data_IF_391390578439
#
_entry.id   IF_391390578439
#
_cell.length_a   1.000
_cell.length_b   1.000
_cell.length_c   1.000
_cell.angle_alpha   90.00
_cell.angle_beta   90.00
_cell.angle_gamma   90.00
#
_symmetry.space_group_name_H-M   'P 1'
#
loop_
_entity.id
_entity.type
_entity.pdbx_description
1 polymer ?
#
# COMPACT_ATOMS: atom_id res chain seq x y z
N UNK A 1 15.26 -60.57 42.87
CA UNK A 1 15.69 -60.22 41.36
C UNK A 1 15.32 -60.53 40.51
N UNK A 2 14.18 -59.69 39.61
CA UNK A 2 13.41 -59.44 38.04
C UNK A 2 13.75 -58.59 37.79
N UNK A 3 14.39 -58.49 36.48
CA UNK A 3 14.40 -57.73 35.33
C UNK A 3 13.92 -57.90 34.08
N UNK A 4 13.26 -57.79 33.52
CA UNK A 4 13.16 -58.39 32.05
C UNK A 4 13.94 -57.31 30.85
N UNK A 5 14.06 -57.96 29.46
CA UNK A 5 14.35 -57.10 28.40
C UNK A 5 14.04 -55.95 28.38
N UNK A 6 14.87 -55.19 27.60
CA UNK A 6 14.94 -53.92 27.09
C UNK A 6 15.49 -54.30 25.40
N UNK A 7 14.24 -53.65 24.53
CA UNK A 7 14.77 -54.04 23.08
C UNK A 7 15.95 -52.49 22.56
N UNK A 8 16.75 -52.63 21.71
CA UNK A 8 17.04 -52.00 21.54
C UNK A 8 16.45 -50.92 20.32
N UNK A 9 16.65 -49.00 20.75
CA UNK A 9 15.97 -48.47 19.89
C UNK A 9 16.66 -48.10 18.45
N UNK A 10 16.60 -47.87 17.24
CA UNK A 10 16.92 -47.38 16.30
C UNK A 10 16.44 -45.85 16.13
N UNK A 11 17.92 -45.17 15.74
CA UNK A 11 18.03 -44.19 15.48
C UNK A 11 17.22 -42.86 15.18
N UNK A 12 17.71 -41.87 16.18
CA UNK A 12 17.86 -40.06 16.01
C UNK A 12 18.61 -39.94 14.79
N UNK A 13 18.02 -39.19 14.39
CA UNK A 13 18.50 -37.79 13.16
C UNK A 13 18.99 -36.70 13.67
N UNK A 14 19.92 -36.01 13.00
CA UNK A 14 20.57 -35.07 13.67
C UNK A 14 19.95 -33.66 13.53
N UNK A 15 19.84 -32.94 14.70
CA UNK A 15 19.96 -31.16 14.86
C UNK A 15 20.29 -30.56 14.15
N UNK A 16 18.93 -29.89 13.56
CA UNK A 16 19.23 -28.52 12.63
C UNK A 16 18.93 -27.39 13.10
N UNK A 17 19.81 -26.55 13.50
CA UNK A 17 19.77 -25.09 14.16
C UNK A 17 19.04 -24.45 13.25
N UNK A 18 18.00 -24.07 13.64
CA UNK A 18 16.94 -22.84 13.04
C UNK A 18 17.37 -21.59 13.60
N UNK A 19 18.50 -20.69 13.93
CA UNK A 19 18.85 -20.13 14.27
C UNK A 19 19.94 -18.97 13.29
N UNK A 20 19.11 -18.64 11.92
CA UNK A 20 20.35 -17.72 10.97
C UNK A 20 18.93 -17.52 10.22
N UNK A 21 19.22 -16.36 9.90
CA UNK A 21 18.14 -15.41 8.68
C UNK A 21 16.93 -14.66 8.67
N UNK A 22 16.60 -13.93 9.80
CA UNK A 22 15.68 -13.18 9.93
C UNK A 22 16.55 -11.33 9.65
N UNK A 23 17.66 -11.50 9.46
CA UNK A 23 18.47 -10.28 9.53
C UNK A 23 19.02 -9.69 7.82
N UNK A 24 17.60 -10.06 7.04
CA UNK A 24 18.67 -9.54 5.68
C UNK A 24 17.62 -8.88 5.06
N UNK A 25 16.21 -8.07 5.27
CA UNK A 25 15.53 -7.51 5.04
C UNK A 25 15.29 -6.20 4.98
N UNK A 26 16.57 -5.20 5.43
CA UNK A 26 16.61 -4.01 5.12
C UNK A 26 17.91 -3.52 4.28
N UNK A 27 17.69 -3.72 3.04
CA UNK A 27 18.28 -3.48 1.86
C UNK A 27 17.68 -2.28 1.41
N UNK A 28 18.20 -0.51 1.95
CA UNK A 28 17.95 -0.03 0.69
C UNK A 28 17.90 0.11 -0.29
N UNK A 29 16.52 -0.38 -0.97
CA UNK A 29 16.41 -0.25 -2.40
C UNK A 29 17.02 1.25 -2.94
N UNK A 30 18.17 0.65 -4.08
CA UNK A 30 18.48 1.81 -5.13
C UNK A 30 17.76 2.15 -5.49
N UNK A 31 17.65 3.16 -6.36
CA UNK A 31 16.77 4.29 -7.02
C UNK A 31 16.24 3.29 -8.52
N UNK A 32 16.85 2.26 -9.27
CA UNK A 32 16.82 1.76 -10.70
C UNK A 32 15.22 0.57 -10.15
N UNK A 33 15.60 0.03 -9.89
CA UNK A 33 14.85 -1.23 -9.33
C UNK A 33 13.53 -0.53 -9.41
N UNK A 34 12.63 0.50 -8.55
CA UNK A 34 11.91 1.01 -7.88
C UNK A 34 11.24 1.59 -9.02
N UNK A 35 11.54 2.16 -9.97
CA UNK A 35 11.11 2.89 -11.08
C UNK A 35 10.64 1.54 -11.87
N UNK A 36 11.39 0.27 -11.89
CA UNK A 36 10.47 -0.73 -12.76
C UNK A 36 9.50 -0.92 -12.15
N UNK A 37 9.29 -1.04 -10.79
CA UNK A 37 8.04 -1.63 -9.77
C UNK A 37 7.13 -0.39 -10.18
N UNK A 38 7.51 0.37 -9.95
CA UNK A 38 6.41 1.49 -10.71
C UNK A 38 5.71 1.27 -11.74
N UNK A 39 6.69 1.72 -12.69
CA UNK A 39 6.33 1.70 -14.11
C UNK A 39 5.20 0.04 -14.78
N UNK A 40 5.88 -0.95 -14.37
CA UNK A 40 4.98 -2.16 -14.46
C UNK A 40 3.68 -2.31 -13.52
N UNK A 41 3.81 -1.44 -12.28
CA UNK A 41 2.85 -1.56 -11.62
C UNK A 41 1.70 -0.43 -12.33
N UNK A 42 2.06 0.31 -12.78
CA UNK A 42 1.30 1.28 -13.88
C UNK A 42 0.29 1.05 -15.18
N UNK A 43 0.94 -0.30 -15.48
CA UNK A 43 0.61 -0.96 -16.41
C UNK A 43 -0.35 -1.80 -16.41
N UNK A 44 -0.20 -2.54 -15.08
CA UNK A 44 -0.66 -3.78 -14.39
C UNK A 44 -2.34 -3.22 -14.18
N UNK A 45 -1.84 -1.72 -13.41
CA UNK A 45 -3.66 -1.12 -13.01
C UNK A 45 -4.16 -0.51 -14.12
N UNK A 46 -4.05 -0.30 -15.10
CA UNK A 46 -4.62 -0.17 -16.59
C UNK A 46 -5.43 -0.78 -17.40
N UNK A 47 -5.37 -1.80 -17.05
CA UNK A 47 -5.76 -3.22 -17.21
C UNK A 47 -7.13 -3.23 -16.95
N UNK A 48 -8.03 -2.95 -17.49
CA UNK A 48 -9.60 -3.74 -16.64
C UNK A 48 -10.35 -4.71 -17.05
N UNK A 49 -10.41 -5.63 -16.01
CA UNK A 49 -11.04 -6.81 -15.82
C UNK A 49 -12.42 -6.37 -16.73
N UNK A 50 -12.79 -6.64 -17.89
CA UNK A 50 -14.57 -7.29 -18.71
C UNK A 50 -15.30 -8.19 -18.27
N UNK A 51 -14.54 -9.24 -17.93
CA UNK A 51 -15.41 -10.32 -16.94
C UNK A 51 -16.55 -10.23 -15.74
N UNK A 52 -17.69 -10.60 -15.47
CA UNK A 52 -18.15 -9.79 -14.17
C UNK A 52 -17.60 -10.53 -13.06
N UNK A 53 -17.23 -9.82 -12.32
CA UNK A 53 -16.90 -10.27 -10.78
C UNK A 53 -17.86 -11.07 -10.57
N UNK A 54 -17.19 -12.32 -9.84
CA UNK A 54 -18.31 -13.97 -9.62
C UNK A 54 -18.99 -13.25 -8.62
N UNK A 55 -20.13 -13.21 -8.31
CA UNK A 55 -21.29 -12.67 -6.95
C UNK A 55 -20.50 -13.94 -5.85
N UNK A 56 -20.12 -13.95 -4.46
CA UNK A 56 -19.69 -14.69 -3.32
C UNK A 56 -21.05 -15.38 -4.45
N UNK A 57 -20.60 -16.91 -4.30
CA UNK A 57 -21.62 -18.36 -4.35
C UNK A 57 -22.15 -18.45 -2.60
N UNK A 58 -23.16 -18.17 -1.96
CA UNK A 58 -23.06 -18.54 -0.77
C UNK A 58 -23.10 -19.73 -0.36
N UNK A 59 -21.84 -20.59 0.30
CA UNK A 59 -21.43 -21.68 0.86
C UNK A 59 -20.66 -22.28 0.26
N UNK A 60 -19.81 -21.36 -0.78
CA UNK A 60 -18.29 -22.17 -1.24
C UNK A 60 -17.34 -21.34 -0.64
N UNK A 61 -16.05 -22.06 -1.26
CA UNK A 61 -14.55 -21.37 -0.91
C UNK A 61 -14.59 -20.13 -1.37
N UNK A 62 -14.21 -19.12 -0.12
CA UNK A 62 -13.92 -17.67 -0.99
C UNK A 62 -13.24 -17.83 -2.19
N UNK A 63 -13.85 -17.69 -3.21
CA UNK A 63 -12.90 -17.29 -5.06
C UNK A 63 -11.75 -15.89 -4.99
N UNK A 64 -10.83 -15.88 -5.16
CA UNK A 64 -10.33 -14.43 -5.44
C UNK A 64 -11.55 -13.45 -5.75
N UNK A 65 -11.51 -12.45 -5.12
CA UNK A 65 -11.98 -11.64 -5.99
C UNK A 65 -11.96 -10.75 -7.11
N UNK A 66 -10.49 -11.53 -7.73
CA UNK A 66 -10.32 -11.52 -9.48
C UNK A 66 -10.74 -12.41 -10.08
N UNK A 67 -11.41 -12.29 -11.73
CA UNK A 67 -11.77 -13.24 -12.53
C UNK A 67 -10.46 -14.13 -12.66
N UNK A 68 -10.68 -15.76 -12.93
CA UNK A 68 -9.81 -16.31 -13.06
C UNK A 68 -8.71 -16.30 -14.01
N UNK A 69 -8.52 -15.34 -14.72
CA UNK A 69 -7.87 -14.71 -15.75
C UNK A 69 -7.14 -13.69 -15.53
N UNK A 70 -7.82 -12.78 -14.38
CA UNK A 70 -7.03 -12.10 -13.46
C UNK A 70 -6.25 -12.32 -12.63
N UNK A 71 -6.22 -13.29 -12.12
CA UNK A 71 -5.92 -13.79 -10.74
C UNK A 71 -4.49 -13.93 -11.29
N UNK A 72 -3.44 -14.18 -11.59
CA UNK A 72 -2.17 -13.79 -11.74
C UNK A 72 -1.57 -12.60 -12.13
N UNK A 73 -2.89 -11.62 -12.45
CA UNK A 73 -2.01 -10.11 -12.61
C UNK A 73 -2.98 -9.75 -11.25
N UNK A 74 -3.51 -9.79 -10.42
CA UNK A 74 -3.88 -9.63 -9.43
C UNK A 74 -2.67 -10.04 -8.16
N UNK A 75 -2.24 -11.00 -9.07
CA UNK A 75 -0.66 -11.58 -7.94
C UNK A 75 0.32 -10.52 -7.65
N UNK A 76 0.57 -10.70 -8.94
CA UNK A 76 1.53 -9.26 -9.52
C UNK A 76 1.29 -8.16 -9.21
N UNK A 77 0.23 -7.44 -9.04
CA UNK A 77 -0.36 -6.63 -8.80
C UNK A 77 0.39 -6.00 -6.79
N UNK A 78 -0.40 -7.41 -6.75
CA UNK A 78 -0.31 -7.32 -5.00
C UNK A 78 1.46 -7.28 -4.53
N UNK A 79 2.10 -8.75 -5.23
CA UNK A 79 3.72 -8.44 -5.15
C UNK A 79 4.28 -7.26 -5.27
N UNK A 80 3.97 -6.56 -6.06
CA UNK A 80 4.71 -5.18 -6.64
C UNK A 80 4.13 -4.06 -5.42
N UNK A 81 2.90 -4.13 -5.26
CA UNK A 81 2.07 -3.07 -4.50
C UNK A 81 2.64 -3.04 -2.68
N UNK A 82 2.98 -4.24 -2.17
CA UNK A 82 3.59 -4.87 -1.29
C UNK A 82 5.05 -4.39 -0.76
N UNK A 83 5.96 -4.10 -2.07
CA UNK A 83 6.67 -2.99 -2.16
C UNK A 83 7.12 -1.91 -2.25
N UNK A 84 5.91 -1.40 -2.44
CA UNK A 84 5.65 0.23 -1.87
C UNK A 84 4.73 0.78 -0.13
N UNK A 85 4.86 1.99 -0.27
CA UNK A 85 4.26 2.58 0.77
C UNK A 85 4.80 2.07 2.09
N UNK A 86 6.43 2.37 2.41
CA UNK A 86 6.82 1.94 3.49
C UNK A 86 6.20 2.74 4.39
N UNK A 87 5.97 2.20 5.78
CA UNK A 87 5.23 2.50 6.91
C UNK A 87 3.89 2.68 7.01
N UNK A 88 3.13 2.32 5.70
CA UNK A 88 1.38 2.32 5.89
C UNK A 88 1.22 0.73 6.24
N UNK A 89 1.99 -0.11 6.34
CA UNK A 89 1.62 -1.54 6.74
C UNK A 89 1.69 -1.79 8.31
N UNK A 90 1.82 -0.77 9.30
CA UNK A 90 2.04 -0.53 10.13
C UNK A 90 0.36 0.04 10.81
N UNK A 91 0.20 -0.66 12.16
CA UNK A 91 -1.22 -0.40 12.95
C UNK A 91 -2.37 -0.71 11.88
N UNK A 92 -3.31 0.17 11.76
CA UNK A 92 -4.74 -0.45 11.10
C UNK A 92 -4.07 -0.81 9.34
N UNK A 93 -2.97 -0.64 9.28
CA UNK A 93 -2.87 -1.13 8.04
C UNK A 93 -2.31 -2.66 7.91
N UNK A 94 -2.18 -3.08 8.85
CA UNK A 94 -1.69 -4.60 9.30
C UNK A 94 -2.16 -5.61 8.83
N UNK A 95 -4.07 -5.21 8.34
CA UNK A 95 -4.78 -6.16 8.06
C UNK A 95 -4.95 -6.56 6.28
N UNK A 96 -5.00 -5.28 5.93
CA UNK A 96 -4.47 -4.77 4.48
C UNK A 96 -3.36 -5.79 3.88
N UNK A 97 -2.35 -5.30 4.94
CA UNK A 97 -0.76 -6.12 4.62
C UNK A 97 -0.91 -7.93 4.47
N UNK A 98 -1.58 -8.27 5.22
CA UNK A 98 -1.74 -9.54 5.18
C UNK A 98 -2.66 -9.81 4.09
N UNK A 99 -3.79 -9.49 3.53
CA UNK A 99 -4.74 -9.59 2.69
C UNK A 99 -3.38 -9.04 1.18
N UNK A 100 -2.58 -8.53 1.16
CA UNK A 100 -1.58 -8.54 -0.22
C UNK A 100 -0.62 -9.36 0.11
N UNK A 101 -0.12 -9.99 1.24
CA UNK A 101 0.60 -11.09 0.86
C UNK A 101 -0.06 -12.30 0.43
N UNK A 102 -1.55 -12.69 1.17
CA UNK A 102 -2.10 -13.62 0.21
C UNK A 102 -2.67 -13.61 -0.35
N UNK A 103 -2.73 -12.52 -1.38
CA UNK A 103 -3.01 -12.78 -2.63
C UNK A 103 -1.71 -12.32 -3.40
N UNK A 104 -0.66 -11.92 -3.10
CA UNK A 104 0.81 -12.31 -4.13
C UNK A 104 1.39 -13.70 -3.73
N UNK A 105 0.92 -14.46 -2.68
CA UNK A 105 1.80 -16.21 -2.32
C UNK A 105 1.38 -16.67 -2.38
N UNK A 106 -0.08 -16.96 -2.75
CA UNK A 106 -1.50 -18.10 -2.68
C UNK A 106 -1.79 -18.38 -1.80
N UNK A 107 -1.84 -17.34 -0.19
CA UNK A 107 -1.97 -18.07 0.86
C UNK A 107 -3.61 -17.64 1.01
N UNK A 108 -4.45 -18.78 0.95
CA UNK A 108 -6.03 -18.59 0.85
C UNK A 108 -6.58 -18.18 2.34
N UNK A 109 -6.01 -17.26 2.73
CA UNK A 109 -7.12 -16.42 3.61
C UNK A 109 -8.27 -16.35 3.74
N UNK A 110 -9.48 -17.04 3.78
CA UNK A 110 -10.55 -16.57 3.47
C UNK A 110 -11.80 -15.91 3.44
N UNK A 111 -11.05 -14.82 4.22
CA UNK A 111 -11.68 -13.51 4.82
C UNK A 111 -11.80 -12.06 4.20
N UNK A 112 -11.43 -12.12 2.72
CA UNK A 112 -11.19 -11.22 1.88
C UNK A 112 -12.44 -10.89 1.24
N UNK A 113 -13.29 -9.84 2.11
CA UNK A 113 -14.03 -8.93 1.55
C UNK A 113 -13.57 -7.86 0.67
N UNK A 114 -12.18 -7.93 0.13
CA UNK A 114 -11.63 -7.11 -0.44
C UNK A 114 -10.86 -7.59 -1.79
N UNK A 115 -11.79 -6.97 -2.16
CA UNK A 115 -11.23 -6.64 -4.12
C UNK A 115 -9.85 -5.95 -3.75
N UNK A 116 -8.26 -7.05 -4.05
CA UNK A 116 -7.58 -6.55 -4.07
C UNK A 116 -6.97 -5.92 -4.76
N UNK A 117 -7.33 -6.48 -6.30
CA UNK A 117 -7.40 -5.59 -7.44
C UNK A 117 -7.47 -4.27 -7.83
N UNK A 118 -8.59 -4.16 -7.24
CA UNK A 118 -9.20 -2.82 -7.24
C UNK A 118 -8.64 -1.86 -6.25
N UNK A 119 -8.03 -2.36 -5.16
CA UNK A 119 -7.70 -1.78 -3.77
C UNK A 119 -6.36 -0.96 -4.00
N UNK A 120 -5.46 -2.39 -5.10
CA UNK A 120 -4.11 -1.91 -5.68
C UNK A 120 -4.07 -0.60 -6.65
N UNK A 121 -5.22 -0.36 -7.28
CA UNK A 121 -5.63 0.21 -9.06
C UNK A 121 -5.75 1.86 -8.03
N UNK A 122 -6.97 2.02 -6.94
CA UNK A 122 -6.98 2.88 -6.28
C UNK A 122 -5.68 3.67 -5.87
N UNK A 123 -5.18 2.95 -4.67
CA UNK A 123 -4.07 3.43 -4.06
C UNK A 123 -3.04 3.87 -5.17
N UNK A 124 -2.76 3.26 -6.31
CA UNK A 124 -1.61 3.24 -6.70
C UNK A 124 -1.91 4.97 -7.56
N UNK A 125 -3.29 4.79 -7.87
CA UNK A 125 -3.72 6.05 -8.85
C UNK A 125 -3.76 7.16 -8.13
N UNK A 126 -3.81 7.10 -5.97
CA UNK A 126 -3.72 7.94 -5.39
C UNK A 126 -2.48 8.70 -5.19
N UNK A 127 -1.07 7.28 -5.05
CA UNK A 127 0.16 7.97 -5.30
C UNK A 127 0.30 9.05 -6.16
N UNK A 128 0.11 8.06 -7.63
CA UNK A 128 0.47 9.28 -8.96
C UNK A 128 -0.18 10.23 -8.92
N UNK A 129 -1.11 10.58 -8.42
CA UNK A 129 -1.64 11.63 -8.25
C UNK A 129 -1.03 13.13 -7.65
N UNK A 130 -0.25 12.31 -6.43
CA UNK A 130 -0.20 13.37 -5.20
C UNK A 130 1.70 13.32 -5.74
N UNK A 131 2.19 13.00 -6.70
CA UNK A 131 3.37 13.28 -7.04
C UNK A 131 3.20 14.10 -8.52
N UNK A 132 2.27 13.88 -9.65
CA UNK A 132 2.15 15.01 -9.97
C UNK A 132 1.60 16.44 -9.96
N UNK A 133 0.33 16.32 -8.43
CA UNK A 133 -0.27 17.55 -7.90
C UNK A 133 1.09 18.25 -7.54
N UNK A 134 1.84 17.51 -6.71
CA UNK A 134 2.94 18.71 -6.23
C UNK A 134 3.77 19.26 -7.17
N UNK A 135 4.30 18.38 -8.11
CA UNK A 135 4.79 18.79 -9.42
C UNK A 135 3.76 20.11 -10.02
N UNK A 136 2.78 19.76 -10.54
CA UNK A 136 1.95 20.87 -10.86
C UNK A 136 2.03 22.00 -10.10
N UNK A 137 1.78 22.16 -8.61
CA UNK A 137 1.62 23.42 -7.60
C UNK A 137 3.34 24.05 -7.68
N UNK A 138 4.35 23.22 -8.09
CA UNK A 138 5.79 23.53 -8.08
C UNK A 138 5.97 23.29 -6.24
N UNK A 139 5.71 22.37 -5.61
CA UNK A 139 5.90 22.07 -4.29
C UNK A 139 6.85 20.99 -4.42
N UNK A 140 7.52 21.36 -3.23
CA UNK A 140 8.65 20.63 -2.97
C UNK A 140 8.70 18.93 -2.74
N UNK A 141 8.98 18.20 -2.94
CA UNK A 141 8.92 16.92 -2.83
C UNK A 141 9.28 16.20 -1.46
N UNK A 142 8.47 15.52 -0.51
CA UNK A 142 8.70 15.33 0.90
C UNK A 142 9.84 14.46 0.60
N UNK A 143 10.81 15.24 1.77
CA UNK A 143 11.95 13.99 2.05
C UNK A 143 12.96 13.55 0.19
N UNK A 144 12.39 14.27 -0.74
CA UNK A 144 12.98 14.17 -1.94
C UNK A 144 12.54 12.44 -2.69
N UNK A 145 11.55 12.28 -1.69
CA UNK A 145 11.28 10.15 -2.48
C UNK A 145 9.67 11.06 -3.22
N UNK A 146 9.16 10.06 -4.06
CA UNK A 146 7.70 9.76 -4.61
C UNK A 146 6.79 9.10 -3.98
N UNK A 147 5.97 9.82 -3.79
CA UNK A 147 4.47 9.29 -3.01
C UNK A 147 4.76 7.60 -2.55
N UNK A 148 5.46 6.75 -3.69
CA UNK A 148 4.92 5.31 -3.47
C UNK A 148 6.28 4.74 -2.33
N UNK A 149 7.45 5.76 -1.94
CA UNK A 149 8.23 5.47 -1.50
C UNK A 149 8.67 6.30 -0.14
N UNK A 150 8.03 7.19 -0.06
CA UNK A 150 8.03 8.24 0.97
C UNK A 150 7.85 7.76 2.65
N UNK A 151 8.76 7.59 3.04
CA UNK A 151 8.26 6.83 4.39
C UNK A 151 7.86 7.81 5.74
N UNK A 152 6.66 8.56 5.69
CA UNK A 152 6.05 9.64 6.86
C UNK A 152 7.23 9.29 8.16
N UNK A 153 7.16 8.15 8.58
CA UNK A 153 8.07 7.88 10.08
C UNK A 153 9.57 8.47 10.13
N UNK A 154 9.88 7.84 9.02
CA UNK A 154 11.68 8.65 8.52
C UNK A 154 11.41 10.07 8.53
N UNK A 155 10.65 9.99 7.61
CA UNK A 155 10.53 12.06 7.59
C UNK A 155 9.68 12.78 8.59
N UNK A 156 9.04 12.31 9.17
CA UNK A 156 8.71 13.00 10.72
C UNK A 156 10.29 13.42 11.95
N UNK A 157 10.81 12.40 11.58
CA UNK A 157 12.52 12.38 12.08
C UNK A 157 13.44 13.06 11.70
N UNK A 158 12.97 13.29 10.36
CA UNK A 158 14.42 14.30 10.19
C UNK A 158 13.57 16.09 9.93
N UNK A 159 12.16 16.02 10.24
CA UNK A 159 11.16 17.41 10.26
C UNK A 159 11.16 18.03 11.27
N UNK A 160 11.14 18.03 12.22
CA UNK A 160 11.13 18.74 14.02
C UNK A 160 9.52 19.73 13.37
N UNK A 161 8.68 19.40 12.75
CA UNK A 161 7.12 19.83 12.97
C UNK A 161 6.50 18.76 13.28
N UNK A 162 4.98 19.22 13.53
CA UNK A 162 3.99 18.05 14.33
C UNK A 162 3.02 18.68 13.06
N UNK A 163 2.88 17.35 12.24
CA UNK A 163 1.43 17.27 11.52
C UNK A 163 0.23 17.40 11.81
N UNK A 164 -0.15 17.19 13.04
CA UNK A 164 -1.49 17.21 13.56
C UNK A 164 -2.18 18.69 13.74
N UNK A 165 -3.17 18.41 13.28
CA UNK A 165 -4.31 19.49 13.52
C UNK A 165 -4.47 20.06 11.38
N UNK A 166 -3.52 20.50 11.24
CA UNK A 166 -3.56 20.85 9.62
C UNK A 166 -4.60 20.72 8.48
N UNK A 167 -4.91 19.70 8.76
CA UNK A 167 -5.66 18.92 7.51
C UNK A 167 -6.85 18.35 8.03
N UNK A 168 -7.26 18.50 9.22
CA UNK A 168 -8.25 17.90 10.09
C UNK A 168 -9.70 18.34 9.73
N UNK A 169 -10.18 19.39 9.28
CA UNK A 169 -10.89 19.85 8.13
C UNK A 169 -11.20 19.23 7.43
N UNK A 170 -10.06 18.27 6.52
CA UNK A 170 -10.53 17.66 5.00
C UNK A 170 -10.32 16.10 5.54
N UNK A 171 -11.46 15.47 6.12
CA UNK A 171 -11.57 14.01 6.41
C UNK A 171 -12.27 13.38 4.90
N UNK A 172 -11.06 12.97 4.47
CA UNK A 172 -11.20 12.25 3.05
C UNK A 172 -11.27 10.98 3.54
N UNK A 173 -11.33 10.27 4.64
CA UNK A 173 -11.66 8.92 4.67
C UNK A 173 -9.85 8.29 5.11
N UNK A 174 -9.72 6.59 5.56
CA UNK A 174 -8.49 6.20 5.58
C UNK A 174 -7.97 6.04 4.46
N UNK A 175 -8.56 5.62 3.58
CA UNK A 175 -8.09 4.48 2.21
C UNK A 175 -7.15 6.16 1.17
N UNK A 176 -7.70 7.05 1.93
CA UNK A 176 -6.32 8.16 1.14
C UNK A 176 -5.71 8.69 2.00
N UNK A 177 -4.87 8.36 3.36
CA UNK A 177 -4.30 8.75 4.37
C UNK A 177 -3.24 8.88 3.84
N UNK A 178 -2.22 7.79 3.08
CA UNK A 178 -0.92 8.28 2.91
C UNK A 178 -0.54 9.32 1.67
N UNK A 179 -1.83 9.51 1.13
CA UNK A 179 -2.13 10.91 0.05
C UNK A 179 -2.39 12.17 0.40
N UNK A 180 -3.14 12.21 1.96
CA UNK A 180 -3.26 13.25 2.37
C UNK A 180 -1.77 13.91 3.34
N UNK A 181 -1.37 12.81 3.79
CA UNK A 181 -0.09 13.13 4.91
C UNK A 181 0.91 13.31 4.02
N UNK A 182 1.13 13.08 2.40
CA UNK A 182 2.29 13.58 1.55
C UNK A 182 1.79 14.29 1.47
N UNK A 183 0.79 15.11 0.64
CA UNK A 183 0.18 16.53 0.18
C UNK A 183 0.94 17.52 1.38
N UNK A 184 0.65 17.21 2.64
CA UNK A 184 0.71 17.45 3.75
C UNK A 184 2.12 18.04 4.00
N UNK A 185 2.95 17.17 4.05
CA UNK A 185 4.42 16.89 4.07
C UNK A 185 4.94 17.94 3.16
N UNK A 186 4.47 18.10 1.80
CA UNK A 186 4.87 18.81 0.67
C UNK A 186 4.78 20.25 0.94
N UNK A 187 3.35 20.44 1.67
CA UNK A 187 3.23 21.80 1.72
C UNK A 187 3.72 22.67 2.63
N UNK A 188 3.83 21.83 4.00
CA UNK A 188 4.95 22.13 4.96
C UNK A 188 6.32 22.32 4.85
N UNK A 189 7.13 21.35 4.06
CA UNK A 189 8.55 21.47 3.51
C UNK A 189 8.32 22.58 2.50
N UNK A 190 7.71 23.42 1.84
CA UNK A 190 7.74 24.67 0.92
C UNK A 190 7.52 25.60 2.08
N UNK A 191 7.61 25.28 3.33
CA UNK A 191 7.82 26.45 4.46
C UNK A 191 7.38 28.07 4.35
N UNK A 192 5.94 27.91 3.66
CA UNK A 192 5.12 29.15 3.03
C UNK A 192 4.55 29.58 4.87
N UNK A 193 4.87 30.92 4.46
CA UNK A 193 3.89 31.73 5.50
C UNK A 193 2.63 31.52 5.80
N UNK A 194 1.78 31.65 6.84
CA UNK A 194 0.18 31.26 7.37
C UNK A 194 -0.47 31.77 5.58
N UNK A 195 -0.32 32.87 5.39
CA UNK A 195 -1.81 33.36 4.87
C UNK A 195 -1.54 32.45 2.90
N UNK A 196 -0.12 32.74 2.24
CA UNK A 196 0.24 32.04 1.30
C UNK A 196 0.42 30.24 1.47
N UNK A 197 0.61 29.59 2.78
CA UNK A 197 -0.02 28.04 2.94
C UNK A 197 -1.67 27.81 3.03
N UNK A 198 -2.64 28.71 3.37
CA UNK A 198 -3.87 28.36 2.63
C UNK A 198 -4.17 28.84 1.79
N UNK A 199 -3.68 29.39 1.01
CA UNK A 199 -4.31 29.56 -0.53
C UNK A 199 -3.44 28.84 -1.13
N UNK A 200 -2.53 27.63 -0.53
CA UNK A 200 -1.75 26.40 -1.44
C UNK A 200 -3.08 25.70 -1.19
N UNK A 201 -3.24 25.15 0.49
CA UNK A 201 -4.48 24.23 0.69
C UNK A 201 -5.56 24.59 -0.24
N UNK A 202 -6.12 25.45 -0.35
CA UNK A 202 -7.15 25.73 -1.62
C UNK A 202 -7.36 24.61 -2.76
N UNK A 203 -5.81 25.51 -3.62
CA UNK A 203 -5.73 25.02 -4.76
C UNK A 203 -5.10 23.73 -4.83
N UNK A 204 -4.91 22.98 -3.78
CA UNK A 204 -4.71 21.43 -3.52
C UNK A 204 -6.39 20.93 -3.37
N UNK A 205 -6.70 20.89 -2.54
CA UNK A 205 -8.66 20.90 -2.54
C UNK A 205 -9.06 20.91 -3.83
N UNK A 206 -8.96 22.22 -4.77
CA UNK A 206 -9.90 22.58 -5.80
C UNK A 206 -9.03 21.22 -6.92
N UNK A 207 -7.78 20.93 -6.96
CA UNK A 207 -7.22 20.15 -8.08
C UNK A 207 -7.93 18.92 -7.61
N UNK A 208 -7.92 18.02 -6.01
CA UNK A 208 -8.26 16.84 -5.85
C UNK A 208 -9.62 16.81 -6.32
N UNK A 209 -10.69 18.02 -5.63
CA UNK A 209 -12.10 18.31 -6.65
C UNK A 209 -12.56 17.76 -7.85
N UNK A 210 -11.46 18.43 -8.75
CA UNK A 210 -11.44 18.24 -10.18
C UNK A 210 -10.93 16.98 -10.61
N UNK A 211 -10.23 16.61 -10.05
CA UNK A 211 -9.44 14.69 -10.28
C UNK A 211 -10.26 14.27 -10.31
N UNK A 212 -10.96 13.76 -8.81
CA UNK A 212 -12.23 13.22 -8.38
C UNK A 212 -13.40 13.28 -9.55
N UNK A 213 -13.78 14.62 -9.83
CA UNK A 213 -14.65 14.83 -11.17
C UNK A 213 -14.57 14.67 -12.59
N UNK A 214 -13.20 14.79 -12.93
CA UNK A 214 -13.09 14.23 -14.17
C UNK A 214 -12.94 12.37 -14.42
N UNK A 215 -12.65 11.83 -13.22
CA UNK A 215 -12.75 10.17 -13.14
C UNK A 215 -13.39 9.50 -12.03
N UNK A 216 -14.35 8.39 -13.16
CA UNK A 216 -15.30 7.45 -12.65
C UNK A 216 -15.36 6.61 -11.25
N UNK A 217 -14.16 5.97 -11.21
CA UNK A 217 -13.58 5.95 -10.39
C UNK A 217 -13.10 5.83 -9.11
N UNK A 218 -12.61 7.18 -9.17
CA UNK A 218 -12.48 7.90 -8.10
C UNK A 218 -13.53 8.32 -7.45
N UNK A 219 -14.25 8.73 -8.50
CA UNK A 219 -15.75 9.31 -7.89
C UNK A 219 -17.07 8.29 -6.99
N UNK A 220 -16.73 6.78 -7.76
CA UNK A 220 -17.40 5.85 -7.36
C UNK A 220 -16.88 5.13 -5.11
N UNK A 221 -15.29 5.18 -5.28
CA UNK A 221 -14.70 4.65 -4.45
C UNK A 221 -14.79 6.18 -3.15
N UNK A 222 -14.97 7.19 -3.86
CA UNK A 222 -14.89 8.01 -2.72
C UNK A 222 -16.10 8.54 -2.01
N UNK A 223 -17.29 7.75 -2.82
CA UNK A 223 -18.33 7.89 -2.05
C UNK A 223 -18.65 6.85 -0.84
N UNK A 224 -18.17 5.45 -0.99
CA UNK A 224 -18.38 4.71 -0.26
C UNK A 224 -17.64 4.64 0.58
N UNK A 225 -16.88 5.70 1.47
CA UNK A 225 -16.68 5.49 2.89
C UNK A 225 -16.82 6.71 3.75
#
# INVERSE_FOLDING_TARGET
MSSPINSPNPSTPPTHDKARDQSRHSQTMTNPEVFFYAERLTELTRLKCFHGHLNPVSGGYPRPASCPRCYYRVQDMAELFYQTCPGDWQGDGAFLKECLKAAAWGNTNPDVTIDIGAFVSYRWKLILLADQLIKDLGLPVPGNKTCAMWNEYVWRGEVLYNLEGFWEKYHWGPDVERFRRYLAASVMQADLPFKPTLAMIDRVVDYVGRAKNADADFRLRWQRL
#
